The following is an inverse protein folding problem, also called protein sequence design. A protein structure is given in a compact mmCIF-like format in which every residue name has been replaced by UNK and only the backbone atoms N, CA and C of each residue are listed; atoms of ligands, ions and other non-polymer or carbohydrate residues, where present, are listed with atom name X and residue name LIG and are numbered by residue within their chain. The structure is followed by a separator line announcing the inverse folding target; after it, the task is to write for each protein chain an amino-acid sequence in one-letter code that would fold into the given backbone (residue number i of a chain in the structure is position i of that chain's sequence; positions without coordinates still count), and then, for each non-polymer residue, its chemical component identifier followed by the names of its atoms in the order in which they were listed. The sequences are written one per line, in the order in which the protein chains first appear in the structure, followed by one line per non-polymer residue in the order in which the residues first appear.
data_IF_566450225506
#
_entry.id   IF_566450225506
#
_cell.length_a   1.000
_cell.length_b   1.000
_cell.length_c   1.000
_cell.angle_alpha   90.00
_cell.angle_beta   90.00
_cell.angle_gamma   90.00
#
_symmetry.space_group_name_H-M   'P 1'
#
loop_
_entity.id
_entity.type
_entity.pdbx_description
1 polymer ?
#
# COMPACT_ATOMS: atom_id res chain seq x y z
N UNK A 1 18.71 -8.43 -12.24
CA UNK A 1 17.97 -9.55 -12.72
C UNK A 1 15.83 -9.04 -12.25
N UNK A 2 15.39 -8.80 -12.84
CA UNK A 2 13.50 -8.10 -12.31
C UNK A 2 13.03 -9.29 -11.44
N UNK A 3 12.80 -9.65 -10.24
CA UNK A 3 11.89 -10.88 -9.84
C UNK A 3 10.49 -10.65 -10.22
N UNK A 4 10.24 -11.85 -10.06
CA UNK A 4 8.79 -12.43 -10.64
C UNK A 4 7.65 -11.35 -9.70
N UNK A 5 7.73 -11.11 -8.74
CA UNK A 5 7.23 -10.39 -7.34
C UNK A 5 7.84 -8.84 -6.81
N UNK A 6 6.74 -8.19 -6.78
CA UNK A 6 7.30 -6.66 -6.36
C UNK A 6 5.98 -6.25 -5.36
N UNK A 7 7.07 -5.36 -4.62
CA UNK A 7 6.54 -4.72 -3.65
C UNK A 7 6.98 -3.41 -3.39
N UNK A 8 5.63 -2.68 -3.45
CA UNK A 8 5.18 -1.03 -3.45
C UNK A 8 4.73 -0.37 -2.50
N UNK A 9 5.80 1.03 -2.67
CA UNK A 9 5.20 1.87 -1.71
C UNK A 9 4.83 3.03 -2.07
N UNK A 10 4.09 4.08 -1.66
CA UNK A 10 3.50 5.24 -1.82
C UNK A 10 4.01 5.70 -0.87
N UNK A 11 5.07 7.02 -0.94
CA UNK A 11 5.40 8.21 0.02
C UNK A 11 5.71 9.53 -0.17
N UNK A 12 4.80 9.98 0.20
CA UNK A 12 4.50 11.74 -0.59
C UNK A 12 4.27 12.48 0.45
N UNK A 13 5.15 13.88 0.40
CA UNK A 13 5.03 14.91 1.15
C UNK A 13 5.58 15.08 2.28
N UNK A 14 4.92 14.93 3.45
CA UNK A 14 6.05 15.44 4.64
C UNK A 14 7.20 13.87 4.98
N UNK A 15 7.96 14.75 5.84
CA UNK A 15 9.13 13.74 5.74
C UNK A 15 8.84 13.12 6.79
N UNK A 16 7.69 12.90 7.68
CA UNK A 16 7.05 11.87 8.36
C UNK A 16 6.62 10.83 7.55
N UNK A 17 6.38 10.75 6.62
CA UNK A 17 5.74 9.88 5.51
C UNK A 17 6.54 8.94 5.03
N UNK A 18 7.80 9.38 4.40
CA UNK A 18 8.79 9.23 3.93
C UNK A 18 9.34 8.07 5.32
N UNK A 19 9.85 8.75 6.41
CA UNK A 19 10.03 7.80 7.33
C UNK A 19 9.46 6.75 8.07
N UNK A 20 8.08 6.54 7.96
CA UNK A 20 6.90 5.72 8.01
C UNK A 20 7.68 4.48 6.87
N UNK A 21 7.31 4.94 5.43
CA UNK A 21 7.74 3.95 4.35
C UNK A 21 9.49 3.66 4.49
N UNK A 22 10.07 3.87 4.71
CA UNK A 22 11.39 3.80 5.41
C UNK A 22 11.45 2.68 6.63
N UNK A 23 10.90 2.67 7.45
CA UNK A 23 10.37 1.80 8.60
C UNK A 23 10.21 0.56 8.25
N UNK A 24 8.80 0.82 7.36
CA UNK A 24 8.18 -0.44 6.69
C UNK A 24 9.20 -1.26 5.66
N UNK A 25 9.72 -0.91 4.60
CA UNK A 25 11.14 -1.28 3.77
C UNK A 25 12.42 -2.67 4.66
N UNK A 26 12.65 -1.19 5.92
CA UNK A 26 13.58 -2.40 6.47
C UNK A 26 12.92 -3.53 7.80
N UNK A 27 11.71 -3.01 7.96
CA UNK A 27 10.61 -4.64 8.72
C UNK A 27 10.71 -5.50 7.60
N UNK A 28 10.61 -5.27 6.17
CA UNK A 28 10.29 -6.16 5.40
C UNK A 28 11.48 -6.95 5.29
N UNK A 29 12.56 -6.04 5.15
CA UNK A 29 13.66 -6.40 4.72
C UNK A 29 14.49 -7.61 6.01
N UNK A 30 14.76 -6.51 7.11
CA UNK A 30 15.14 -7.61 8.14
C UNK A 30 14.43 -8.98 8.45
N UNK A 31 12.50 -8.93 8.19
CA UNK A 31 12.02 -10.65 8.11
C UNK A 31 12.60 -11.10 7.07
N UNK A 32 13.02 -10.61 5.64
CA UNK A 32 13.03 -11.24 4.61
C UNK A 32 14.52 -12.52 4.50
N UNK A 33 15.96 -11.51 5.46
CA UNK A 33 17.07 -11.82 5.69
C UNK A 33 16.75 -12.95 6.87
N UNK A 34 15.87 -13.32 7.87
CA UNK A 34 15.60 -14.83 8.58
C UNK A 34 15.53 -16.02 7.94
N UNK A 35 15.61 -16.06 6.69
CA UNK A 35 15.39 -16.81 6.05
C UNK A 35 16.08 -17.25 4.88
N UNK A 36 17.15 -18.27 4.81
CA UNK A 36 17.99 -18.54 3.58
C UNK A 36 17.33 -18.67 1.75
N UNK A 37 15.84 -19.52 2.44
CA UNK A 37 14.89 -19.98 1.29
C UNK A 37 13.94 -19.25 0.95
N UNK A 38 13.96 -17.77 0.62
CA UNK A 38 12.46 -17.09 0.25
C UNK A 38 12.49 -16.52 -0.99
N UNK A 39 11.12 -16.93 -1.84
CA UNK A 39 10.82 -16.27 -2.93
C UNK A 39 11.73 -14.80 -3.01
N UNK A 40 12.57 -14.64 -4.18
CA UNK A 40 13.38 -13.34 -4.11
C UNK A 40 11.99 -12.29 -4.40
N UNK A 41 12.08 -11.13 -4.54
CA UNK A 41 10.96 -9.52 -4.58
C UNK A 41 12.34 -8.44 -4.71
N UNK A 42 11.38 -7.48 -5.65
CA UNK A 42 11.88 -6.29 -5.98
C UNK A 42 11.14 -5.78 -4.82
N UNK A 43 11.52 -3.96 -4.44
CA UNK A 43 11.25 -2.92 -3.37
C UNK A 43 10.93 -2.16 -4.90
N UNK A 44 10.12 -1.33 -4.54
CA UNK A 44 9.77 -0.17 -5.37
C UNK A 44 8.92 1.25 -4.76
N UNK A 45 9.89 2.29 -4.41
CA UNK A 45 9.17 2.74 -3.77
C UNK A 45 8.48 4.35 -4.65
N UNK A 46 7.39 4.72 -5.07
CA UNK A 46 6.92 6.30 -5.48
C UNK A 46 7.02 6.84 -4.69
N UNK A 47 7.76 7.60 -4.74
CA UNK A 47 8.22 9.44 -3.96
C UNK A 47 8.56 10.29 -4.88
N UNK A 48 8.43 11.42 -3.94
CA UNK A 48 9.01 13.12 -4.30
C UNK A 48 10.52 13.35 -3.50
N UNK A 49 10.85 12.29 -3.22
CA UNK A 49 12.16 12.58 -1.86
C UNK A 49 12.89 11.59 -1.93
N UNK A 50 13.75 11.33 -3.53
CA UNK A 50 14.32 9.92 -3.45
C UNK A 50 15.44 9.70 -2.95
N UNK A 51 16.22 10.47 -2.36
CA UNK A 51 15.98 11.10 -0.85
C UNK A 51 16.19 10.14 0.32
N UNK A 52 14.97 9.57 0.18
CA UNK A 52 15.01 8.69 1.82
C UNK A 52 15.92 7.63 1.60
N UNK A 53 15.54 7.21 0.04
CA UNK A 53 15.83 5.60 0.20
C UNK A 53 17.47 5.66 -0.69
N UNK A 54 18.10 6.22 -0.88
CA UNK A 54 19.28 5.67 -1.71
C UNK A 54 20.41 4.54 -1.29
N UNK A 55 20.26 4.34 -0.02
CA UNK A 55 21.28 3.62 0.81
C UNK A 55 20.50 1.98 1.20
N UNK A 56 18.92 1.99 0.70
CA UNK A 56 17.72 0.99 0.73
C UNK A 56 18.38 0.28 -0.40
N UNK A 57 18.11 -1.06 -0.68
CA UNK A 57 17.92 -1.75 -2.05
C UNK A 57 16.81 -1.76 -2.54
N UNK A 58 16.45 -0.51 -2.75
CA UNK A 58 15.15 -0.26 -3.38
C UNK A 58 14.87 0.20 -4.88
N UNK A 59 13.93 -0.05 -5.83
CA UNK A 59 13.82 0.92 -6.83
C UNK A 59 12.82 2.12 -6.72
N UNK A 60 13.26 3.49 -7.25
CA UNK A 60 12.86 4.84 -7.32
C UNK A 60 12.32 5.23 -7.84
N UNK A 61 10.99 5.95 -8.39
CA UNK A 61 10.01 6.48 -9.18
C UNK A 61 9.53 7.44 -8.85
N UNK A 62 9.55 8.71 -9.39
CA UNK A 62 8.58 9.55 -9.50
C UNK A 62 7.25 9.37 -9.96
N UNK A 63 6.30 9.48 -8.96
CA UNK A 63 4.95 9.48 -9.53
C UNK A 63 4.72 9.73 -10.68
N UNK A 64 3.86 9.26 -11.79
CA UNK A 64 2.67 10.18 -12.41
C UNK A 64 1.77 10.63 -12.22
N UNK A 65 1.83 12.33 -11.98
CA UNK A 65 0.86 13.15 -11.80
C UNK A 65 -0.70 12.65 -12.93
N UNK A 66 -0.56 12.41 -13.75
CA UNK A 66 -1.55 12.19 -14.66
C UNK A 66 -2.32 10.52 -14.08
N UNK A 67 -1.49 10.10 -12.56
CA UNK A 67 -2.46 9.01 -12.47
C UNK A 67 -3.44 9.06 -11.02
N UNK A 68 -3.24 10.61 -10.71
CA UNK A 68 -4.25 11.32 -9.70
C UNK A 68 -5.85 11.19 -10.83
N UNK A 69 -6.08 11.42 -12.09
CA UNK A 69 -7.33 11.12 -13.11
C UNK A 69 -7.25 12.63 -12.95
N UNK A 70 -8.74 12.38 -14.18
CA UNK A 70 -9.29 13.97 -14.59
C UNK A 70 -9.96 14.99 -13.25
N UNK A 71 -9.78 14.09 -12.15
CA UNK A 71 -10.39 15.03 -10.53
C UNK A 71 -9.46 15.40 -9.89
N UNK A 72 -7.72 14.80 -10.24
CA UNK A 72 -6.73 15.10 -9.70
C UNK A 72 -6.91 14.26 -8.06
N UNK A 73 -7.57 12.84 -8.28
CA UNK A 73 -7.80 12.36 -7.13
C UNK A 73 -7.00 11.60 -6.38
N UNK A 74 -6.03 11.87 -5.24
CA UNK A 74 -4.42 11.59 -5.14
C UNK A 74 -5.07 9.84 -4.71
N UNK A 75 -5.86 9.48 -4.33
CA UNK A 75 -5.71 8.24 -4.19
C UNK A 75 -6.49 6.68 -4.73
N UNK A 76 -6.65 7.62 -6.31
CA UNK A 76 -7.00 6.52 -7.34
C UNK A 76 -5.03 6.29 -7.95
N UNK A 77 -3.90 6.90 -7.24
CA UNK A 77 -2.42 6.52 -8.13
C UNK A 77 -2.58 5.33 -7.07
N UNK A 78 -3.47 4.79 -5.95
CA UNK A 78 -2.75 3.37 -5.71
C UNK A 78 -2.95 2.22 -6.32
N UNK A 79 -4.19 2.15 -7.21
CA UNK A 79 -4.13 1.24 -8.28
C UNK A 79 -3.50 1.33 -9.23
N UNK A 80 -3.61 2.56 -9.50
CA UNK A 80 -2.81 3.42 -11.01
C UNK A 80 -0.82 2.16 -10.96
N UNK A 81 -0.70 2.44 -9.32
CA UNK A 81 1.00 1.84 -9.03
C UNK A 81 1.03 0.55 -9.05
N UNK A 82 -0.30 0.06 -8.53
CA UNK A 82 -0.46 -1.49 -8.73
C UNK A 82 -0.57 -1.86 -9.79
N UNK A 83 -1.52 -1.39 -11.03
CA UNK A 83 -1.75 -1.36 -12.29
C UNK A 83 -0.35 -1.61 -13.48
N UNK A 84 0.13 -0.38 -12.42
CA UNK A 84 1.32 -0.66 -13.93
C UNK A 84 2.32 -1.18 -13.08
N UNK A 85 2.85 -1.91 -11.92
CA UNK A 85 3.51 -2.97 -11.92
C UNK A 85 3.39 -3.97 -12.20
N UNK A 86 1.88 -4.72 -12.33
CA UNK A 86 1.21 -5.67 -12.25
C UNK A 86 1.47 -5.96 -14.70
N UNK A 87 1.93 -5.08 -14.71
CA UNK A 87 2.15 -5.19 -16.29
C UNK A 87 3.77 -5.68 -17.04
N UNK A 88 4.39 -5.33 -15.83
CA UNK A 88 5.66 -6.30 -16.02
C UNK A 88 6.31 -7.82 -14.47
N UNK A 89 4.84 -7.45 -13.94
CA UNK A 89 5.39 -8.20 -12.72
C UNK A 89 3.79 -9.45 -12.62
N UNK A 90 4.26 -11.02 -11.83
CA UNK A 90 3.67 -11.81 -11.79
C UNK A 90 2.19 -11.11 -10.72
N UNK A 91 3.34 -11.22 -9.60
CA UNK A 91 2.35 -10.25 -8.30
C UNK A 91 2.77 -8.96 -7.70
N UNK A 92 1.96 -8.45 -7.15
CA UNK A 92 2.43 -7.30 -6.93
C UNK A 92 1.59 -7.49 -5.37
N UNK A 93 2.07 -6.74 -4.54
CA UNK A 93 1.19 -5.66 -2.98
C UNK A 93 1.86 -4.46 -2.97
N UNK A 94 0.91 -3.43 -2.72
CA UNK A 94 1.06 -2.25 -2.31
C UNK A 94 0.92 -2.00 -0.61
N UNK A 95 1.78 -1.22 0.30
CA UNK A 95 1.67 -1.47 1.39
C UNK A 95 1.49 -0.15 1.96
N UNK A 96 0.96 0.44 2.94
CA UNK A 96 1.41 1.17 4.00
C UNK A 96 1.29 1.44 5.63
N UNK A 97 2.04 -0.11 5.49
CA UNK A 97 2.22 -0.58 7.08
C UNK A 97 3.33 -1.17 6.84
N UNK A 98 4.00 -1.93 8.11
CA UNK A 98 5.36 -2.53 8.29
C UNK A 98 4.77 -3.99 8.59
N UNK A 99 5.76 -4.77 8.29
CA UNK A 99 5.98 -6.57 8.33
C UNK A 99 6.16 -6.65 9.89
N UNK A 100 5.24 -7.91 10.52
CA UNK A 100 5.67 -8.56 11.68
C UNK A 100 6.20 -10.18 11.44
N UNK A 101 6.13 -10.17 10.32
CA UNK A 101 6.57 -11.93 9.87
C UNK A 101 7.07 -11.81 8.46
N UNK A 102 7.55 -12.71 7.88
CA UNK A 102 8.18 -13.10 6.76
C UNK A 102 7.09 -12.59 5.22
N UNK A 103 7.79 -11.33 4.54
CA UNK A 103 7.05 -10.78 3.19
C UNK A 103 6.65 -11.94 2.39
N UNK A 104 7.66 -13.00 2.68
CA UNK A 104 6.86 -14.34 1.78
C UNK A 104 5.58 -15.23 1.81
N UNK A 105 5.30 -14.73 3.70
CA UNK A 105 3.64 -14.90 3.85
C UNK A 105 3.12 -14.44 3.46
N UNK A 106 2.80 -13.04 2.87
CA UNK A 106 2.53 -12.43 1.91
C UNK A 106 2.17 -13.00 0.94
N UNK A 107 3.18 -13.00 -0.04
CA UNK A 107 3.23 -13.56 -1.11
C UNK A 107 2.68 -14.59 -1.60
N UNK A 108 2.53 -15.47 -0.78
CA UNK A 108 1.83 -16.59 -0.89
C UNK A 108 0.30 -16.74 -1.07
N UNK A 109 0.05 -15.51 -0.27
CA UNK A 109 -1.76 -15.02 -0.32
C UNK A 109 -2.64 -14.69 -1.99
N UNK A 110 -1.39 -14.01 -2.56
CA UNK A 110 -1.68 -13.83 -4.13
C UNK A 110 -1.90 -14.82 -4.99
N UNK A 111 -2.98 -14.83 -5.19
CA UNK A 111 -3.27 -16.38 -6.03
C UNK A 111 -3.94 -15.79 -7.32
N UNK A 112 -4.41 -16.10 -8.13
CA UNK A 112 -5.39 -15.92 -8.91
C UNK A 112 -6.87 -16.20 -8.55
N UNK A 113 -7.79 -15.22 -8.97
CA UNK A 113 -8.84 -14.65 -8.34
C UNK A 113 -8.50 -14.48 -6.98
N UNK A 114 -8.05 -14.05 -6.27
CA UNK A 114 -7.81 -13.70 -4.98
C UNK A 114 -7.49 -12.24 -4.49
N UNK A 115 -8.21 -11.12 -4.15
CA UNK A 115 -7.77 -10.26 -3.66
C UNK A 115 -7.08 -9.82 -2.19
N UNK A 116 -5.95 -9.60 -2.37
CA UNK A 116 -5.05 -9.40 -0.91
C UNK A 116 -5.37 -7.98 -0.04
N UNK A 117 -6.13 -8.05 0.88
CA UNK A 117 -7.05 -6.79 1.92
C UNK A 117 -6.35 -7.23 3.34
N UNK A 118 -6.44 -6.12 3.59
CA UNK A 118 -6.28 -5.96 5.57
C UNK A 118 -8.02 -6.02 5.92
N UNK A 119 -7.52 -7.28 6.70
CA UNK A 119 -9.28 -7.85 7.05
C UNK A 119 -9.69 -7.21 8.45
N UNK A 120 -9.59 -5.59 8.43
CA UNK A 120 -10.26 -4.78 9.36
C UNK A 120 -11.21 -3.66 8.64
N UNK A 121 -11.79 -4.45 8.12
CA UNK A 121 -13.24 -3.43 8.10
C UNK A 121 -14.26 -3.58 8.89
N UNK A 122 -14.62 -2.09 9.23
CA UNK A 122 -15.95 -1.81 10.44
C UNK A 122 -16.78 -2.50 9.71
N UNK A 123 -17.73 -3.37 10.88
CA UNK A 123 -19.35 -3.68 10.18
C UNK A 123 -19.72 -2.68 9.77
N UNK A 124 -20.83 -2.79 9.13
CA UNK A 124 -21.12 -2.25 7.73
C UNK A 124 -22.19 -0.93 8.99
N UNK A 125 -22.81 -1.23 10.05
CA UNK A 125 -23.23 -0.16 10.65
C UNK A 125 -22.45 1.33 10.90
N UNK A 126 -21.21 1.80 10.88
CA UNK A 126 -20.66 2.37 11.19
C UNK A 126 -19.54 3.01 9.54
N UNK A 127 -19.43 2.54 9.09
CA UNK A 127 -18.40 3.20 7.63
C UNK A 127 -20.12 3.78 6.63
N UNK A 128 -19.79 4.69 5.96
CA UNK A 128 -20.24 5.85 5.13
C UNK A 128 -20.92 5.17 4.06
N UNK A 129 -22.55 5.05 4.41
CA UNK A 129 -23.00 4.47 3.42
C UNK A 129 -22.15 5.30 1.95
N UNK A 130 -21.96 4.78 0.64
CA UNK A 130 -22.50 5.28 -0.07
C UNK A 130 -23.14 6.47 -0.69
N UNK A 131 -23.04 8.39 -0.91
CA UNK A 131 -23.56 8.86 -1.13
C UNK A 131 -25.09 8.23 -2.07
N UNK A 132 -25.83 8.57 -1.89
CA UNK A 132 -27.44 8.38 -2.43
C UNK A 132 -27.27 8.50 -4.04
N UNK A 133 -26.76 9.66 -4.27
CA UNK A 133 -26.27 9.74 -5.40
C UNK A 133 -25.43 8.94 -6.41
N UNK A 134 -24.51 8.42 -5.71
CA UNK A 134 -23.47 7.15 -6.23
C UNK A 134 -23.89 6.30 -6.07
N UNK A 135 -25.01 5.76 -5.14
CA UNK A 135 -25.59 4.40 -4.73
C UNK A 135 -26.83 4.18 -6.16
N UNK A 136 -27.50 5.47 -6.37
CA UNK A 136 -28.38 5.56 -7.83
C UNK A 136 -27.39 5.49 -9.01
N UNK A 137 -26.29 5.45 -9.01
CA UNK A 137 -25.48 5.91 -10.12
C UNK A 137 -25.24 4.32 -10.18
N UNK A 138 -24.87 3.52 -8.97
CA UNK A 138 -24.19 1.90 -9.22
C UNK A 138 -25.18 1.34 -9.44
N UNK A 139 -26.53 1.07 -8.94
CA UNK A 139 -27.77 0.67 -9.02
C UNK A 139 -28.12 0.45 -10.54
N UNK A 140 -27.88 1.58 -11.04
CA UNK A 140 -27.97 1.74 -12.78
C UNK A 140 -27.22 0.90 -13.31
N UNK A 141 -25.86 0.90 -13.11
CA UNK A 141 -24.90 0.51 -13.45
C UNK A 141 -24.71 -0.95 -13.51
N UNK A 142 -25.20 -1.91 -12.06
CA UNK A 142 -24.99 -3.12 -11.39
C UNK A 142 -26.13 -3.16 -10.77
N UNK A 143 -27.09 -3.23 -10.99
CA UNK A 143 -28.09 -3.58 -9.86
C UNK A 143 -27.68 -4.94 -8.54
N UNK A 144 -26.79 -5.52 -8.92
CA UNK A 144 -26.52 -6.55 -7.73
C UNK A 144 -25.30 -6.45 -6.41
N UNK A 145 -25.07 -5.24 -6.77
CA UNK A 145 -24.06 -4.32 -6.24
C UNK A 145 -24.71 -3.82 -4.51
N UNK A 146 -25.24 -3.84 -4.12
CA UNK A 146 -26.90 -3.19 -3.28
C UNK A 146 -26.05 -3.75 -1.94
N UNK A 147 -25.11 -4.86 -2.09
CA UNK A 147 -24.72 -5.22 -0.83
C UNK A 147 -23.17 -5.28 -0.20
N UNK A 148 -22.41 -4.50 -1.49
CA UNK A 148 -21.12 -4.79 -1.42
C UNK A 148 -20.72 -3.55 0.47
N UNK A 149 -18.84 -4.33 1.07
CA UNK A 149 -19.13 -4.26 2.37
C UNK A 149 -18.04 -3.08 1.92
N UNK A 150 -17.78 -1.61 2.35
CA UNK A 150 -17.07 -0.51 2.27
C UNK A 150 -15.59 -1.27 3.06
N UNK A 151 -14.67 -1.13 2.59
CA UNK A 151 -13.41 -1.97 2.96
C UNK A 151 -12.37 -0.88 3.67
N UNK A 152 -10.94 -1.14 4.07
CA UNK A 152 -10.10 -0.80 4.34
C UNK A 152 -8.72 -1.05 3.44
N UNK A 153 -8.02 0.02 2.35
CA UNK A 153 -7.10 0.12 1.64
C UNK A 153 -5.41 -0.11 1.99
N UNK A 154 -5.21 -0.16 3.24
CA UNK A 154 -3.79 -0.25 3.84
C UNK A 154 -2.61 -1.54 3.06
N UNK A 155 -3.66 -2.54 2.66
CA UNK A 155 -2.84 -3.05 2.24
C UNK A 155 -3.70 -3.76 0.58
N UNK A 156 -2.97 -3.80 -0.67
CA UNK A 156 -4.02 -4.18 -1.71
C UNK A 156 -2.89 -4.67 -2.51
N UNK A 157 -3.52 -6.21 -2.94
CA UNK A 157 -2.44 -7.20 -3.55
C UNK A 157 -2.79 -8.13 -4.82
N UNK A 158 -2.45 -8.09 -5.28
CA UNK A 158 -3.40 -9.13 -6.96
C UNK A 158 -2.50 -9.86 -7.68
N UNK A 159 -2.61 -10.75 -8.37
CA UNK A 159 -1.98 -11.15 -9.43
C UNK A 159 -1.73 -10.96 -10.75
N UNK A 160 -1.15 -10.88 -11.80
CA UNK A 160 -1.01 -9.62 -13.34
C UNK A 160 -2.77 -10.22 -14.16
N UNK A 161 -3.14 -11.59 -13.78
CA UNK A 161 -4.29 -12.36 -14.02
C UNK A 161 -5.48 -11.47 -13.54
N UNK A 162 -5.67 -10.72 -12.69
CA UNK A 162 -6.32 -10.64 -12.11
C UNK A 162 -6.62 -8.97 -12.01
N UNK A 163 -5.84 -8.09 -13.04
CA UNK A 163 -5.66 -6.89 -13.15
C UNK A 163 -6.59 -5.77 -13.78
N UNK A 164 -7.49 -6.71 -14.29
CA UNK A 164 -8.91 -6.18 -14.78
C UNK A 164 -9.64 -5.54 -13.34
N UNK A 165 -9.65 -6.20 -12.30
CA UNK A 165 -10.14 -5.67 -11.09
C UNK A 165 -9.80 -4.10 -11.13
N UNK A 166 -8.39 -3.74 -11.26
CA UNK A 166 -7.60 -2.35 -10.95
C UNK A 166 -8.53 -1.38 -12.40
N UNK A 167 -8.50 -2.03 -13.37
CA UNK A 167 -8.96 -1.25 -14.40
C UNK A 167 -9.86 -0.74 -14.05
N UNK A 168 -11.36 -1.67 -13.72
CA UNK A 168 -12.86 -1.25 -13.41
C UNK A 168 -12.57 -0.33 -12.21
N UNK A 169 -11.83 -0.55 -11.29
CA UNK A 169 -11.80 0.35 -9.76
C UNK A 169 -11.68 1.63 -10.32
N UNK A 170 -10.48 1.98 -11.04
CA UNK A 170 -10.05 3.13 -11.86
C UNK A 170 -11.09 4.10 -12.35
N UNK A 171 -11.88 3.09 -13.28
CA UNK A 171 -13.04 3.66 -13.78
C UNK A 171 -14.57 4.04 -12.99
N UNK A 172 -14.62 2.83 -11.39
CA UNK A 172 -15.32 3.91 -10.18
C UNK A 172 -15.25 4.75 -9.90
N UNK A 173 -13.54 5.09 -9.74
CA UNK A 173 -13.10 6.32 -9.09
C UNK A 173 -13.28 7.58 -10.25
N UNK A 174 -13.08 7.64 -11.59
CA UNK A 174 -13.05 8.54 -12.49
C UNK A 174 -14.74 8.69 -12.43
N UNK A 175 -15.84 7.60 -12.76
CA UNK A 175 -17.16 8.34 -12.79
C UNK A 175 -17.85 9.03 -11.34
N UNK A 176 -17.06 8.34 -10.34
CA UNK A 176 -18.52 8.36 -9.05
C UNK A 176 -17.21 9.97 -8.30
N UNK A 177 -16.27 10.05 -8.89
CA UNK A 177 -15.83 11.34 -8.18
C UNK A 177 -16.14 12.51 -8.10
N UNK A 178 -17.20 12.82 -9.14
CA UNK A 178 -17.41 14.42 -9.41
C UNK A 178 -18.98 14.34 -9.14
N UNK A 179 -19.40 13.19 -8.09
CA UNK A 179 -20.99 13.20 -7.50
C UNK A 179 -20.98 13.36 -6.14
N UNK A 180 -21.83 14.22 -5.91
CA UNK A 180 -21.33 15.48 -4.50
C UNK A 180 -22.56 14.15 -3.46
N UNK A 181 -21.97 14.83 -2.15
CA UNK A 181 -20.99 14.25 -1.19
C UNK A 181 -19.60 13.85 -1.69
N UNK A 182 -18.18 14.64 -2.37
CA UNK A 182 -17.35 14.10 -2.68
C UNK A 182 -16.72 13.22 -1.15
N UNK A 183 -16.33 11.69 -1.45
CA UNK A 183 -15.66 10.86 -0.70
C UNK A 183 -14.41 11.09 -0.35
N UNK A 184 -13.45 11.05 0.53
CA UNK A 184 -12.03 11.68 0.93
C UNK A 184 -11.54 9.63 0.36
N UNK A 185 -12.26 8.84 0.98
CA UNK A 185 -11.25 7.38 0.70
C UNK A 185 -12.61 6.60 -0.59
N UNK A 186 -13.37 7.51 -1.31
CA UNK A 186 -13.79 6.36 -2.93
C UNK A 186 -12.60 5.48 -3.38
N UNK A 187 -11.51 5.25 -3.55
CA UNK A 187 -11.04 4.10 -3.75
C UNK A 187 -11.12 3.26 -2.71
N UNK A 188 -11.47 2.91 -1.85
CA UNK A 188 -11.93 1.33 -1.07
C UNK A 188 -13.22 1.18 -1.33
N UNK A 189 -14.51 1.79 -1.56
CA UNK A 189 -15.51 1.45 -2.01
C UNK A 189 -15.32 0.81 -3.64
N UNK A 190 -14.77 1.70 -4.28
CA UNK A 190 -14.69 1.64 -5.67
C UNK A 190 -13.71 -0.14 -5.97
N UNK A 191 -12.73 -0.36 -5.00
CA UNK A 191 -11.99 -1.63 -5.12
C UNK A 191 -12.64 -2.79 -5.07
N UNK A 192 -13.71 -2.38 -3.62
CA UNK A 192 -14.48 -3.40 -2.96
C UNK A 192 -15.75 -3.82 -4.30
N UNK A 193 -16.41 -2.79 -4.66
CA UNK A 193 -17.52 -2.94 -6.26
C UNK A 193 -16.69 -3.65 -7.19
N UNK A 194 -15.35 -3.27 -7.63
CA UNK A 194 -14.76 -4.28 -8.58
C UNK A 194 -14.67 -5.28 -8.20
N UNK A 195 -14.18 -5.70 -7.13
CA UNK A 195 -13.89 -7.10 -6.52
C UNK A 195 -15.04 -7.75 -6.52
N UNK A 196 -15.96 -7.19 -6.05
CA UNK A 196 -17.36 -7.83 -5.92
C UNK A 196 -17.58 -9.05 -6.62
N UNK A 197 -18.25 -10.24 -6.34
CA UNK A 197 -18.51 -11.72 -7.11
C UNK A 197 -17.71 -12.07 -8.18
N UNK A 198 -16.30 -11.29 -8.33
CA UNK A 198 -15.32 -11.88 -9.06
C UNK A 198 -13.97 -12.12 -8.09
N UNK A 199 -13.61 -11.82 -6.68
CA UNK A 199 -12.83 -11.95 -6.12
C UNK A 199 -13.16 -12.80 -4.65
N UNK A 200 -12.19 -13.52 -4.40
CA UNK A 200 -12.14 -14.48 -3.29
C UNK A 200 -11.50 -13.32 -2.31
N UNK A 201 -11.84 -13.07 -1.17
CA UNK A 201 -11.33 -11.74 -0.20
C UNK A 201 -10.25 -12.68 0.43
N UNK A 202 -9.30 -12.23 0.37
CA UNK A 202 -7.91 -13.19 1.32
C UNK A 202 -7.61 -11.97 2.46
N UNK A 203 -8.51 -11.52 3.33
CA UNK A 203 -8.00 -10.83 4.23
C UNK A 203 -7.69 -11.11 5.50
N UNK A 204 -5.70 -11.08 5.86
CA UNK A 204 -5.32 -11.67 7.29
C UNK A 204 -4.55 -10.77 7.49
N UNK A 205 -4.54 -9.76 8.53
CA UNK A 205 -3.74 -9.02 9.51
C UNK A 205 -2.29 -9.60 10.12
N UNK A 206 -2.31 -10.72 10.32
CA UNK A 206 -0.94 -11.81 10.69
C UNK A 206 0.51 -11.31 10.58
N UNK A 207 0.36 -11.03 8.87
CA UNK A 207 1.75 -10.48 8.63
C UNK A 207 2.32 -9.20 8.81
N UNK A 208 1.51 -8.16 8.65
CA UNK A 208 1.29 -6.81 8.85
C UNK A 208 0.35 -6.26 9.88
N UNK A 209 1.09 -5.18 10.13
CA UNK A 209 0.07 -4.11 11.14
C UNK A 209 -0.15 -2.70 11.16
N UNK A 210 -1.80 -3.11 10.72
CA UNK A 210 -2.27 -1.97 10.23
C UNK A 210 -2.01 -1.00 11.68
N UNK A 211 -1.51 0.26 11.38
CA UNK A 211 -1.11 1.13 12.84
C UNK A 211 -2.26 2.49 12.57
N UNK A 212 -3.34 2.77 11.92
CA UNK A 212 -3.74 3.51 11.37
C UNK A 212 -4.49 4.24 12.94
N UNK A 213 -5.20 3.31 13.38
CA UNK A 213 -5.52 4.06 14.93
C UNK A 213 -4.54 4.25 15.94
N UNK A 214 -3.37 3.73 15.93
CA UNK A 214 -2.23 4.68 16.91
C UNK A 214 -1.12 4.90 15.90
N UNK A 215 -1.62 5.90 15.34
CA UNK A 215 -0.22 6.58 13.95
C UNK A 215 0.84 7.35 14.62
N UNK A 216 -0.22 7.98 15.54
CA UNK A 216 0.67 8.40 16.61
C UNK A 216 2.12 8.10 17.29
N UNK A 217 1.81 6.64 18.24
CA UNK A 217 1.97 6.12 18.60
C UNK A 217 3.35 4.79 17.99
N UNK A 218 2.99 5.07 16.75
CA UNK A 218 3.69 4.51 15.69
C UNK A 218 5.01 5.38 15.32
N UNK A 219 4.53 6.48 15.40
CA UNK A 219 5.21 7.76 14.67
C UNK A 219 6.38 8.02 16.25
N UNK A 220 6.22 7.80 17.31
CA UNK A 220 6.45 8.18 18.42
C UNK A 220 7.80 7.26 18.68
N UNK A 221 7.21 5.90 18.11
CA UNK A 221 8.19 4.65 18.19
C UNK A 221 8.99 4.41 16.92
N UNK A 222 8.53 5.13 15.88
CA UNK A 222 10.03 5.10 14.35
C UNK A 222 10.77 6.05 14.94
N UNK A 223 10.48 7.47 15.68
CA UNK A 223 11.52 8.67 16.03
C UNK A 223 12.11 8.19 17.57
N UNK A 224 11.68 7.00 18.25
CA UNK A 224 12.54 6.44 18.96
C UNK A 224 13.54 5.23 18.42
N UNK A 225 13.14 4.41 17.48
CA UNK A 225 13.98 3.61 16.91
C UNK A 225 15.31 4.41 15.99
N UNK A 226 14.70 5.37 15.03
CA UNK A 226 16.21 6.54 14.81
C UNK A 226 17.15 6.53 15.73
N UNK A 227 16.54 7.24 17.07
CA UNK A 227 17.52 7.58 17.94
C UNK A 227 18.11 6.33 19.08
N UNK A 228 17.90 5.04 18.75
CA UNK A 228 17.97 4.06 19.72
C UNK A 228 19.53 3.55 20.03
N UNK A 229 20.55 3.73 20.86
CA UNK A 229 21.43 3.42 21.00
C UNK A 229 21.93 1.80 21.38
N UNK A 230 21.33 0.76 21.58
CA UNK A 230 21.22 -0.46 21.60
C UNK A 230 20.97 -0.85 19.94
N UNK A 231 20.36 -0.19 19.21
CA UNK A 231 19.93 -1.00 17.38
C UNK A 231 21.27 -0.41 16.94
N UNK A 232 21.55 0.73 17.57
CA UNK A 232 23.02 1.01 17.06
C UNK A 232 24.38 -0.11 17.25
N UNK A 233 23.93 -0.96 18.12
CA UNK A 233 25.00 -2.16 18.55
C UNK A 233 24.59 -3.12 17.95
N UNK A 234 23.20 -3.34 17.45
CA UNK A 234 22.67 -4.74 16.90
C UNK A 234 22.95 -4.32 15.52
N UNK A 235 22.75 -3.27 14.90
CA UNK A 235 23.12 -3.31 13.24
C UNK A 235 24.91 -3.38 13.07
N UNK A 236 25.65 -3.84 14.24
CA UNK A 236 26.78 -3.50 14.24
C UNK A 236 27.80 -2.84 13.29
N UNK A 237 28.53 -2.79 12.12
CA UNK A 237 29.33 -1.97 11.58
C UNK A 237 28.75 -1.27 10.22
N UNK A 238 27.30 -1.72 10.33
CA UNK A 238 26.66 -1.01 9.16
C UNK A 238 26.11 -0.28 10.09
N UNK A 239 25.63 0.49 10.74
CA UNK A 239 24.83 1.33 11.73
C UNK A 239 25.15 2.81 11.44
N UNK A 240 26.87 3.17 11.77
CA UNK A 240 26.92 4.14 10.97
C UNK A 240 26.70 4.91 9.58
N UNK A 241 26.91 4.10 8.59
CA UNK A 241 26.35 4.09 7.43
C UNK A 241 24.78 4.22 7.65
N UNK A 242 24.25 3.37 7.94
CA UNK A 242 22.43 3.47 8.10
C UNK A 242 22.55 4.89 9.09
N UNK A 243 22.76 5.22 9.52
CA UNK A 243 22.29 6.12 10.55
C UNK A 243 22.96 7.44 10.20
N UNK A 244 24.00 7.63 9.40
CA UNK A 244 24.98 8.83 9.04
C UNK A 244 23.67 8.80 7.59
N UNK A 245 23.43 8.30 6.85
CA UNK A 245 22.18 8.24 6.22
C UNK A 245 20.89 9.20 6.47
N UNK A 246 20.76 8.75 7.30
CA UNK A 246 19.27 9.02 7.64
C UNK A 246 19.17 10.20 8.54
N UNK A 247 20.66 10.73 9.05
CA UNK A 247 21.10 12.29 10.07
C UNK A 247 21.07 13.00 8.62
N UNK A 248 21.98 12.69 8.06
CA UNK A 248 22.42 13.71 6.74
C UNK A 248 21.74 14.31 5.92
N UNK A 249 20.63 13.40 5.69
CA UNK A 249 19.26 13.87 5.10
C UNK A 249 18.01 14.87 6.16
N UNK A 250 18.70 14.83 7.09
CA UNK A 250 17.75 15.75 8.03
C UNK A 250 18.45 16.99 8.28
N UNK A 251 18.91 17.40 8.14
CA UNK A 251 20.58 18.67 8.47
C UNK A 251 20.62 19.08 7.39
N UNK A 252 19.89 19.34 6.00
CA UNK A 252 20.21 20.02 4.97
C UNK A 252 19.11 21.18 4.51
N UNK A 253 18.49 21.18 5.79
CA UNK A 253 17.20 21.95 5.36
C UNK A 253 17.30 22.76 7.01
#
# INVERSE_FOLDING_TARGET
MTHATQLIYLAFGAATYQREAVFSIVSALTQANRCKHTEPFDIRVLNDAPSFFDKLPVQTSVIDPSWAGPYRYPFRIKHMALKDALQNRIKAAIIDTFFRELPVALFKRLAPGKLLRNARGRPVSKVPLLPRTMLARLEQAEPSLSTSRPTDSGVIGLMHSDRAVLERSITWMDELRPLPPELHTLEEPCLALAAHDRMELNARTDVIHHYWRRKAQLRAKVGAWLSNPRLKMLAGNRYPALHSHILARFTAY
#
